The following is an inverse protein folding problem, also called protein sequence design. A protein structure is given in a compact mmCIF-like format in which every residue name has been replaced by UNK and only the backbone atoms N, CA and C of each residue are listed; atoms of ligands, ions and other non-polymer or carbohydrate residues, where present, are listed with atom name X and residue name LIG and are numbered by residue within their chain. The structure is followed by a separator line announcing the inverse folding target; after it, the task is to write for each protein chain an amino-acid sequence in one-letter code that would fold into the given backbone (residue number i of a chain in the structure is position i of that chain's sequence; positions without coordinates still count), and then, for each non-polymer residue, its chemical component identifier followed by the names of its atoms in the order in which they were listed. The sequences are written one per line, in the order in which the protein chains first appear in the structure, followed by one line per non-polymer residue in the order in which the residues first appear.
data_IF_796597038512
#
_entry.id   IF_796597038512
#
_cell.length_a   1.000
_cell.length_b   1.000
_cell.length_c   1.000
_cell.angle_alpha   90.00
_cell.angle_beta   90.00
_cell.angle_gamma   90.00
#
_symmetry.space_group_name_H-M   'P 1'
#
loop_
_entity.id
_entity.type
_entity.pdbx_description
1 polymer ?
#
# COMPACT_ATOMS: atom_id res chain seq x y z
N UNK A 1 -27.46 -2.40 -16.95
CA UNK A 1 -26.14 -2.69 -17.74
C UNK A 1 -25.19 -1.21 -16.88
N UNK A 2 -25.74 -0.13 -16.06
CA UNK A 2 -24.62 0.80 -16.20
C UNK A 2 -24.21 0.33 -14.39
N UNK A 3 -24.47 -0.13 -13.52
CA UNK A 3 -24.39 -0.21 -12.14
C UNK A 3 -23.25 -1.75 -12.27
N UNK A 4 -23.39 -2.40 -13.39
CA UNK A 4 -21.96 -3.61 -13.55
C UNK A 4 -20.95 -2.94 -13.89
N UNK A 5 -21.31 -1.89 -14.55
CA UNK A 5 -20.38 -0.90 -15.04
C UNK A 5 -19.33 -0.30 -14.72
N UNK A 6 -20.03 0.49 -13.30
CA UNK A 6 -19.98 0.96 -12.31
C UNK A 6 -19.15 0.18 -11.33
N UNK A 7 -19.49 -1.10 -10.74
CA UNK A 7 -18.84 -2.03 -9.96
C UNK A 7 -17.26 -2.50 -10.56
N UNK A 8 -17.41 -2.35 -11.63
CA UNK A 8 -16.56 -3.11 -12.69
C UNK A 8 -15.10 -2.25 -12.72
N UNK A 9 -15.24 -1.13 -12.93
CA UNK A 9 -14.34 0.07 -12.68
C UNK A 9 -13.65 0.30 -11.53
N UNK A 10 -14.59 0.44 -10.22
CA UNK A 10 -14.27 0.25 -9.04
C UNK A 10 -13.31 -0.77 -8.76
N UNK A 11 -13.66 -2.37 -8.76
CA UNK A 11 -12.89 -3.20 -8.61
C UNK A 11 -11.70 -3.22 -9.46
N UNK A 12 -11.49 -2.75 -10.93
CA UNK A 12 -10.40 -2.47 -11.51
C UNK A 12 -9.52 -1.35 -10.69
N UNK A 13 -9.90 -0.34 -10.17
CA UNK A 13 -9.02 0.94 -9.54
C UNK A 13 -8.40 -0.04 -8.18
N UNK A 14 -9.12 -0.53 -7.61
CA UNK A 14 -8.64 -1.31 -6.17
C UNK A 14 -7.34 -2.07 -6.74
N UNK A 15 -7.33 -2.96 -8.14
CA UNK A 15 -6.71 -4.12 -8.24
C UNK A 15 -5.38 -3.34 -8.69
N UNK A 16 -5.50 -2.13 -9.54
CA UNK A 16 -4.48 -1.27 -9.95
C UNK A 16 -3.85 -0.40 -8.34
N UNK A 17 -4.72 -0.25 -7.51
CA UNK A 17 -3.55 0.52 -6.37
C UNK A 17 -3.31 -0.37 -5.72
N UNK A 18 -3.89 -1.93 -5.44
CA UNK A 18 -2.74 -2.84 -4.46
C UNK A 18 -2.02 -3.17 -5.33
N UNK A 19 -2.00 -3.57 -6.69
CA UNK A 19 -1.13 -4.22 -7.38
C UNK A 19 0.46 -3.48 -7.28
N UNK A 20 0.14 -1.86 -7.36
CA UNK A 20 1.37 -0.86 -6.83
C UNK A 20 1.80 -0.39 -5.72
N UNK A 21 1.10 -1.32 -4.93
CA UNK A 21 1.35 -1.20 -3.25
C UNK A 21 1.77 -2.25 -2.73
N UNK A 22 1.66 -3.73 -2.94
CA UNK A 22 1.95 -4.82 -3.17
C UNK A 22 3.52 -5.25 -3.56
N UNK A 23 3.89 -4.49 -4.93
CA UNK A 23 5.19 -4.65 -5.36
C UNK A 23 5.80 -3.55 -4.77
N UNK A 24 5.38 -2.47 -4.28
CA UNK A 24 6.43 -1.33 -3.17
C UNK A 24 6.57 -1.63 -1.71
N UNK A 25 5.78 -2.67 -1.41
CA UNK A 25 5.35 -2.92 0.26
C UNK A 25 6.49 -4.89 -0.36
N UNK A 26 6.70 -5.38 -1.38
CA UNK A 26 7.98 -6.44 -1.49
C UNK A 26 9.52 -5.95 -0.95
N UNK A 27 9.47 -4.86 -2.05
CA UNK A 27 10.89 -3.95 -2.04
C UNK A 27 11.13 -2.97 -0.53
N UNK A 28 10.00 -2.83 -0.01
CA UNK A 28 9.89 -2.12 1.20
C UNK A 28 10.51 -3.45 1.97
N UNK A 29 10.02 -4.63 1.96
CA UNK A 29 10.00 -5.62 2.67
C UNK A 29 12.00 -5.76 2.41
N UNK A 30 11.92 -6.40 1.17
CA UNK A 30 13.74 -6.78 1.47
C UNK A 30 14.71 -5.62 1.57
N UNK A 31 14.51 -4.08 1.14
CA UNK A 31 14.88 -3.17 1.96
C UNK A 31 15.45 -3.15 3.61
N UNK A 32 13.95 -3.26 4.10
CA UNK A 32 13.91 -3.37 5.78
C UNK A 32 15.15 -4.70 6.44
N UNK A 33 14.42 -5.69 5.57
CA UNK A 33 15.01 -6.77 6.16
C UNK A 33 16.91 -6.65 5.88
N UNK A 34 17.33 -5.94 4.47
CA UNK A 34 18.57 -5.78 4.16
C UNK A 34 19.13 -4.76 4.98
N UNK A 35 18.34 -3.95 5.90
CA UNK A 35 18.70 -2.43 7.09
C UNK A 35 19.04 -2.96 7.98
N UNK A 36 18.93 -4.35 8.60
CA UNK A 36 19.64 -5.22 9.46
C UNK A 36 20.76 -4.94 9.39
N UNK A 37 21.41 -5.34 8.33
CA UNK A 37 22.76 -5.60 8.30
C UNK A 37 23.70 -4.37 8.05
N UNK A 38 22.73 -3.36 8.44
CA UNK A 38 23.93 -1.48 8.65
C UNK A 38 22.86 -0.79 9.12
N UNK A 39 22.95 -0.56 9.91
CA UNK A 39 21.89 -0.50 11.11
C UNK A 39 21.75 1.72 10.61
N UNK A 40 22.58 2.28 10.29
CA UNK A 40 22.68 3.62 10.08
C UNK A 40 22.05 4.20 8.76
N UNK A 41 22.43 3.34 7.61
CA UNK A 41 22.42 3.15 6.19
C UNK A 41 20.79 2.38 6.05
N UNK A 42 20.29 1.39 7.12
CA UNK A 42 19.21 0.75 7.06
C UNK A 42 17.85 1.59 7.46
N UNK A 43 18.23 2.64 8.96
CA UNK A 43 17.34 3.22 9.15
C UNK A 43 17.07 4.73 8.05
N UNK A 44 17.90 5.27 7.92
CA UNK A 44 17.46 6.14 6.54
C UNK A 44 17.14 5.60 5.31
N UNK A 45 17.19 4.52 4.89
CA UNK A 45 16.51 3.59 3.94
C UNK A 45 14.79 3.71 4.31
N UNK A 46 14.51 3.19 5.73
CA UNK A 46 13.18 3.08 6.02
C UNK A 46 12.41 4.42 5.97
N UNK A 47 13.31 5.22 6.38
CA UNK A 47 12.36 7.17 6.29
C UNK A 47 12.01 7.32 5.07
N UNK A 48 12.72 7.32 4.13
CA UNK A 48 12.77 7.97 2.31
C UNK A 48 11.86 6.75 2.15
N UNK A 49 11.92 5.39 2.48
CA UNK A 49 10.50 5.00 1.54
C UNK A 49 9.24 4.88 2.90
N UNK A 50 9.05 5.45 3.46
CA UNK A 50 7.87 5.91 4.42
C UNK A 50 7.70 7.16 3.36
N UNK A 51 8.55 8.16 3.15
CA UNK A 51 7.76 9.50 2.58
C UNK A 51 7.49 9.18 0.89
N UNK A 52 8.04 7.80 0.30
CA UNK A 52 8.07 7.60 -0.79
C UNK A 52 6.80 6.76 -0.93
N UNK A 53 6.01 5.56 0.03
CA UNK A 53 4.77 5.45 0.26
C UNK A 53 3.96 6.39 0.17
N UNK A 54 3.58 7.50 1.38
CA UNK A 54 2.84 8.88 1.77
C UNK A 54 2.59 9.32 0.13
N UNK A 55 3.84 9.95 -0.29
CA UNK A 55 3.88 10.44 -1.92
C UNK A 55 3.12 9.31 -3.05
N UNK A 56 2.95 8.02 -3.07
CA UNK A 56 2.80 7.52 -3.94
C UNK A 56 1.00 7.09 -3.46
N UNK A 57 1.05 7.10 -2.46
CA UNK A 57 -0.47 7.06 -2.10
C UNK A 57 -1.21 8.21 -2.07
N UNK A 58 -0.76 9.44 -2.17
CA UNK A 58 -1.30 10.78 -1.60
C UNK A 58 -1.60 11.33 -3.67
N UNK A 59 -0.47 10.52 -4.53
CA UNK A 59 -0.76 10.29 -6.22
C UNK A 59 -2.02 9.62 -6.32
N UNK A 60 -1.93 8.23 -6.15
CA UNK A 60 -2.79 7.14 -6.53
C UNK A 60 -4.12 7.18 -6.10
N UNK A 61 -4.88 7.68 -4.76
CA UNK A 61 -5.53 8.51 -4.40
C UNK A 61 -6.47 9.53 -5.64
N UNK A 62 -5.47 10.76 -5.54
CA UNK A 62 -5.91 12.41 -6.63
C UNK A 62 -6.03 11.29 -7.92
N UNK A 63 -5.08 10.03 -8.11
CA UNK A 63 -5.24 9.78 -9.81
C UNK A 63 -6.86 9.03 -10.11
N UNK A 64 -7.17 8.15 -8.76
CA UNK A 64 -8.01 7.11 -9.17
C UNK A 64 -9.12 6.92 -8.41
N UNK A 65 -9.29 7.61 -7.31
CA UNK A 65 -10.41 7.93 -6.46
C UNK A 65 -11.15 9.44 -6.04
N UNK A 66 -10.19 10.30 -5.85
CA UNK A 66 -10.67 11.65 -5.41
C UNK A 66 -10.04 12.87 -6.56
N UNK A 67 -10.96 13.73 -6.92
CA UNK A 67 -10.06 14.57 -7.64
C UNK A 67 -9.70 15.84 -6.81
N UNK A 68 -8.47 15.50 -5.74
CA UNK A 68 -8.21 16.42 -4.60
C UNK A 68 -6.74 17.04 -5.77
N UNK A 69 -6.59 17.99 -5.44
CA UNK A 69 -5.39 18.45 -5.42
C UNK A 69 -4.17 17.70 -4.45
N UNK A 70 -3.35 16.90 -4.63
CA UNK A 70 -2.35 16.58 -3.43
C UNK A 70 -1.38 18.51 -3.33
N UNK A 71 -1.42 18.35 -1.84
CA UNK A 71 -0.78 19.33 -0.92
C UNK A 71 0.38 18.51 -0.78
N UNK A 72 1.63 18.96 -2.32
CA UNK A 72 3.09 18.30 -2.11
C UNK A 72 3.57 18.82 -0.62
N UNK A 73 3.33 19.89 -0.73
CA UNK A 73 4.62 20.72 0.43
C UNK A 73 4.12 20.80 1.68
N UNK A 74 3.03 19.37 1.66
CA UNK A 74 3.52 19.23 3.93
C UNK A 74 4.09 18.10 3.85
N UNK A 75 5.47 18.04 3.96
CA UNK A 75 6.18 17.26 4.25
C UNK A 75 5.62 15.95 5.25
N UNK A 76 5.04 16.58 6.71
CA UNK A 76 4.35 15.85 7.67
C UNK A 76 3.40 14.81 7.57
N UNK A 77 2.26 15.37 6.58
CA UNK A 77 1.14 14.66 5.92
C UNK A 77 1.80 14.30 4.97
N UNK A 78 2.38 13.88 4.27
CA UNK A 78 3.35 12.91 3.61
C UNK A 78 3.74 11.65 4.24
N UNK A 79 4.41 12.13 5.21
CA UNK A 79 5.06 11.28 6.41
C UNK A 79 4.27 10.50 6.85
N UNK A 80 3.24 11.13 7.83
CA UNK A 80 2.29 10.06 8.16
C UNK A 80 1.25 9.52 7.58
N UNK A 81 1.23 9.65 6.62
CA UNK A 81 0.50 8.70 5.46
C UNK A 81 1.15 8.05 5.28
N UNK A 82 2.10 7.75 4.87
CA UNK A 82 3.80 6.87 4.30
C UNK A 82 3.10 6.01 5.83
N UNK A 83 3.57 6.47 6.95
CA UNK A 83 3.91 5.37 8.14
C UNK A 83 2.54 4.70 8.44
N UNK A 84 1.69 5.62 8.35
CA UNK A 84 0.00 4.34 8.77
C UNK A 84 -0.29 3.95 7.84
N UNK A 85 -0.02 3.83 6.42
CA UNK A 85 0.01 2.91 5.51
C UNK A 85 1.19 1.78 5.60
N UNK A 86 2.44 1.96 5.93
CA UNK A 86 3.43 0.70 6.13
C UNK A 86 3.30 -0.34 7.08
N UNK A 87 2.73 0.53 8.17
CA UNK A 87 1.92 -0.13 9.36
C UNK A 87 0.71 -1.11 9.01
N UNK A 88 0.01 -0.26 8.37
CA UNK A 88 -1.33 -1.56 8.12
C UNK A 88 -1.13 -2.37 6.79
N UNK A 89 -0.37 -2.11 6.08
CA UNK A 89 0.72 -2.60 5.06
C UNK A 89 0.82 -4.05 5.72
N UNK A 90 1.92 -3.42 6.67
CA UNK A 90 2.66 -4.67 7.75
C UNK A 90 1.72 -5.57 8.25
N UNK A 91 0.70 -5.21 9.18
CA UNK A 91 0.08 -5.81 9.52
C UNK A 91 -1.27 -6.96 8.80
N UNK A 92 -1.48 -6.34 7.64
CA UNK A 92 -2.57 -7.07 7.03
C UNK A 92 -1.69 -8.31 5.78
N UNK A 93 -0.49 -7.75 5.56
CA UNK A 93 0.06 -8.79 4.74
C UNK A 93 0.74 -9.92 5.37
N UNK A 94 0.70 -9.80 7.25
CA UNK A 94 1.15 -10.71 7.82
C UNK A 94 0.29 -11.63 7.97
N UNK A 95 -1.09 -11.47 8.50
CA UNK A 95 -2.04 -11.91 8.41
C UNK A 95 -2.42 -12.43 7.31
N UNK A 96 -2.16 -12.11 6.07
CA UNK A 96 -2.34 -12.66 4.80
C UNK A 96 -1.55 -13.67 4.72
N UNK A 97 -0.27 -13.88 5.32
CA UNK A 97 1.07 -14.80 4.98
C UNK A 97 0.44 -16.10 6.10
N UNK A 98 -0.48 -16.35 6.61
CA UNK A 98 -0.43 -16.89 7.86
C UNK A 98 -1.17 -18.51 6.76
N UNK A 99 -2.14 -18.61 6.42
CA UNK A 99 -2.36 -19.49 5.39
C UNK A 99 -1.04 -20.00 4.18
N UNK A 100 -0.21 -19.60 4.19
CA UNK A 100 1.15 -19.80 3.22
C UNK A 100 2.07 -20.61 4.17
N UNK A 101 2.36 -20.12 5.40
CA UNK A 101 2.84 -20.88 6.44
C UNK A 101 2.14 -22.17 7.18
N UNK A 102 1.34 -21.97 6.63
CA UNK A 102 0.36 -23.54 7.35
C UNK A 102 0.20 -24.40 5.99
N UNK A 103 -0.06 -24.29 4.81
CA UNK A 103 0.25 -24.78 3.55
C UNK A 103 0.88 -24.76 2.49
N UNK A 104 1.90 -24.85 2.66
CA UNK A 104 3.02 -24.25 1.78
C UNK A 104 3.01 -24.99 0.48
N UNK A 105 2.07 -23.96 -0.86
CA UNK A 105 2.12 -24.82 -2.02
C UNK A 105 1.88 -23.06 -2.74
N UNK A 106 2.31 -23.82 -4.11
CA UNK A 106 2.59 -22.36 -5.34
C UNK A 106 1.05 -22.29 -5.67
N UNK A 107 -0.17 -22.78 -4.73
CA UNK A 107 -1.48 -22.30 -5.42
C UNK A 107 -1.75 -21.59 -4.36
N UNK A 108 -1.88 -22.09 -2.72
CA UNK A 108 -1.65 -21.15 -1.92
C UNK A 108 -0.99 -19.84 -2.10
N UNK A 109 0.38 -19.41 -2.46
CA UNK A 109 0.92 -18.49 -2.77
C UNK A 109 0.24 -17.67 -3.57
N UNK A 110 0.14 -18.12 -5.27
CA UNK A 110 -1.17 -17.33 -6.11
C UNK A 110 -2.43 -16.93 -5.41
N UNK A 111 -2.88 -17.64 -4.43
CA UNK A 111 -4.17 -17.38 -3.76
C UNK A 111 -3.90 -16.33 -3.01
N UNK A 112 -3.21 -16.26 -2.06
CA UNK A 112 -2.72 -15.27 -1.41
C UNK A 112 -2.76 -13.94 -1.95
N UNK A 113 -1.84 -14.17 -3.11
CA UNK A 113 -1.19 -12.88 -4.00
C UNK A 113 -2.29 -11.90 -4.74
N UNK A 114 -3.38 -13.31 -4.89
CA UNK A 114 -4.33 -12.03 -5.50
C UNK A 114 -5.20 -11.52 -4.61
N UNK A 115 -5.43 -12.26 -2.97
CA UNK A 115 -6.17 -11.60 -2.13
C UNK A 115 -5.57 -10.27 -1.30
N UNK A 116 -4.09 -10.20 -1.68
CA UNK A 116 -3.36 -9.26 -1.11
C UNK A 116 -3.58 -8.03 -1.97
N UNK A 117 -3.55 -8.26 -3.15
CA UNK A 117 -3.65 -7.14 -4.53
C UNK A 117 -4.67 -6.52 -4.13
N UNK A 118 -6.17 -7.22 -3.42
CA UNK A 118 -7.21 -6.61 -3.34
C UNK A 118 -7.63 -5.47 -1.73
N UNK A 119 -6.51 -6.56 -0.73
CA UNK A 119 -6.36 -6.04 0.60
C UNK A 119 -5.34 -4.58 0.90
N UNK A 120 -4.39 -4.81 0.03
CA UNK A 120 -3.63 -3.26 -0.13
C UNK A 120 -4.32 -2.71 -1.20
N UNK A 121 -4.77 -2.72 -2.13
CA UNK A 121 -5.84 -2.03 -2.56
C UNK A 121 -6.89 -0.85 -2.28
N UNK A 122 -7.65 -1.83 -0.66
CA UNK A 122 -8.61 -1.57 0.04
C UNK A 122 -7.93 -0.45 1.14
N UNK A 123 -7.07 -0.70 1.80
CA UNK A 123 -6.27 0.03 2.50
C UNK A 123 -5.71 1.21 2.31
N UNK A 124 -5.21 1.30 1.48
CA UNK A 124 -4.45 2.02 0.64
C UNK A 124 -4.91 3.38 0.42
N UNK A 125 -6.22 2.79 -0.71
CA UNK A 125 -7.66 3.76 -0.97
C UNK A 125 -8.20 4.08 0.33
N UNK A 126 -8.72 3.89 1.68
CA UNK A 126 -9.08 4.33 2.72
C UNK A 126 -8.07 5.24 3.47
N UNK A 127 -6.47 4.98 3.76
CA UNK A 127 -5.81 5.39 4.29
C UNK A 127 -5.49 6.72 3.51
N UNK A 128 -5.38 6.94 1.99
CA UNK A 128 -5.18 7.75 1.77
C UNK A 128 -6.69 8.90 1.47
N UNK A 129 -7.59 8.13 1.09
CA UNK A 129 -8.82 9.34 1.35
C UNK A 129 -9.19 9.88 3.12
N UNK A 130 -8.93 9.05 4.35
CA UNK A 130 -9.17 9.35 5.16
C UNK A 130 -8.22 11.13 5.44
N UNK A 131 -7.31 10.57 4.95
CA UNK A 131 -6.02 11.96 5.33
C UNK A 131 -6.30 13.13 4.74
N UNK A 132 -6.99 12.80 3.60
CA UNK A 132 -7.70 13.95 2.64
C UNK A 132 -8.90 14.82 3.14
N UNK A 133 -9.51 14.19 4.15
CA UNK A 133 -10.78 14.25 4.57
C UNK A 133 -10.55 15.29 6.31
N UNK A 134 -9.32 15.60 6.32
CA UNK A 134 -9.04 16.28 7.52
C UNK A 134 -8.44 17.29 7.32
N UNK A 135 -8.39 18.06 6.14
CA UNK A 135 -8.64 19.43 5.15
C UNK A 135 -10.00 20.18 5.04
#
# INVERSE_FOLDING_TARGET
MEIKMRTGIAVFKYFVHGFVFSILYGVLFFLFVGSFIGVILGFISVLVLILFLGYANSFLTAVLWTRMEPDWDAWGKLFLQGLVLFIVLLIVNLILEIPNMIIPSTITYWMMFAGRLFADGYVAKNIGVWLCEYE
#
